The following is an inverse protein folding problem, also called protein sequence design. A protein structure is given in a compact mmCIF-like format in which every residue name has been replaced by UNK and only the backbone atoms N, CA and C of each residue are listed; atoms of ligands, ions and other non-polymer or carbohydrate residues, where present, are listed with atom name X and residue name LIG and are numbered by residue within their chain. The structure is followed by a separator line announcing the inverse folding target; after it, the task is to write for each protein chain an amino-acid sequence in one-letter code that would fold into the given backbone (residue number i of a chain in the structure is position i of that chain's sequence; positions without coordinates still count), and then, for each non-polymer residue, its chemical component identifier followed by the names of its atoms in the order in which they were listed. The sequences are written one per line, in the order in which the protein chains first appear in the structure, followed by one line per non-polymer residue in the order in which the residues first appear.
data_IF_217410287440
#
_entry.id   IF_217410287440
#
_cell.length_a   1.000
_cell.length_b   1.000
_cell.length_c   1.000
_cell.angle_alpha   90.00
_cell.angle_beta   90.00
_cell.angle_gamma   90.00
#
_symmetry.space_group_name_H-M   'P 1'
#
loop_
_entity.id
_entity.type
_entity.pdbx_description
1 polymer ?
#
# COMPACT_ATOMS: atom_id res chain seq x y z
N UNK A 1 -11.01 -6.73 1.35
CA UNK A 1 -10.91 -5.59 2.34
C UNK A 1 -9.94 -4.39 2.76
N UNK A 2 -10.58 -3.36 2.92
CA UNK A 2 -9.52 -1.85 2.76
C UNK A 2 -9.16 -0.90 3.92
N UNK A 3 -7.84 -0.80 4.55
CA UNK A 3 -7.14 -0.76 5.68
C UNK A 3 -6.51 0.44 5.40
N UNK A 4 -6.76 1.08 6.95
CA UNK A 4 -5.90 2.56 6.59
C UNK A 4 -4.94 2.31 7.84
N UNK A 5 -3.67 2.53 7.51
CA UNK A 5 -2.17 2.27 8.37
C UNK A 5 -1.89 3.61 8.89
N UNK A 6 -1.94 4.38 9.79
CA UNK A 6 -1.96 5.59 10.48
C UNK A 6 -0.32 5.53 10.49
N UNK A 7 0.54 6.53 10.05
CA UNK A 7 1.66 6.63 10.63
C UNK A 7 2.89 5.99 10.11
N UNK A 8 3.00 5.23 9.52
CA UNK A 8 3.65 4.29 8.59
C UNK A 8 5.19 4.94 8.64
N UNK A 9 5.05 6.57 8.13
CA UNK A 9 6.07 7.01 8.23
C UNK A 9 5.71 8.47 8.87
N UNK A 10 7.22 9.01 10.02
CA UNK A 10 6.65 10.41 10.80
C UNK A 10 6.72 11.21 10.16
N UNK A 11 6.24 12.59 10.70
CA UNK A 11 6.09 14.02 9.87
C UNK A 11 7.92 14.01 9.43
N UNK A 12 8.61 13.93 10.07
CA UNK A 12 9.94 13.87 9.60
C UNK A 12 10.57 13.38 8.46
N UNK A 13 10.55 12.21 8.40
CA UNK A 13 10.39 11.44 7.17
C UNK A 13 9.97 11.67 6.14
N UNK A 14 8.61 12.24 6.38
CA UNK A 14 7.83 12.27 5.30
C UNK A 14 8.29 13.86 4.75
N UNK A 15 8.92 14.63 5.53
CA UNK A 15 9.47 15.88 5.14
C UNK A 15 11.10 15.13 4.29
N UNK A 16 11.36 14.60 4.87
CA UNK A 16 12.66 13.78 4.13
C UNK A 16 12.40 13.78 2.94
N UNK A 17 11.66 12.75 2.25
CA UNK A 17 10.94 12.50 1.21
C UNK A 17 10.21 13.63 0.35
N UNK A 18 9.97 14.69 0.77
CA UNK A 18 9.77 15.89 -0.09
C UNK A 18 11.27 16.62 -0.37
N UNK A 19 12.02 16.50 0.50
CA UNK A 19 12.98 16.91 0.72
C UNK A 19 13.83 16.70 -0.75
N UNK A 20 13.98 15.25 -0.95
CA UNK A 20 14.60 13.98 -1.98
C UNK A 20 13.78 14.35 -3.54
N UNK A 21 12.71 14.16 -2.89
CA UNK A 21 11.32 14.93 -4.30
C UNK A 21 11.83 16.36 -5.07
N UNK A 22 12.01 17.26 -4.45
CA UNK A 22 12.39 18.39 -4.88
C UNK A 22 13.68 18.65 -5.79
N UNK A 23 14.57 17.49 -5.65
CA UNK A 23 15.99 17.07 -6.24
C UNK A 23 15.43 16.18 -7.28
N UNK A 24 14.39 15.32 -7.44
CA UNK A 24 14.77 14.65 -8.01
C UNK A 24 14.60 14.30 -9.90
N UNK A 25 14.64 14.18 -10.70
CA UNK A 25 14.38 14.00 -11.99
C UNK A 25 12.96 13.13 -12.30
N UNK A 26 11.98 13.91 -12.58
CA UNK A 26 10.37 13.21 -12.23
C UNK A 26 10.36 12.69 -13.76
N UNK A 27 10.16 11.40 -14.34
CA UNK A 27 10.18 11.15 -15.75
C UNK A 27 8.39 10.65 -15.79
N UNK A 28 8.17 10.67 -17.18
CA UNK A 28 6.43 9.71 -17.82
C UNK A 28 6.52 8.90 -17.04
N UNK A 29 5.49 9.00 -15.97
CA UNK A 29 4.78 7.89 -15.07
C UNK A 29 4.61 5.92 -15.86
N UNK A 30 4.20 6.28 -17.07
CA UNK A 30 3.39 5.18 -18.03
C UNK A 30 4.49 4.10 -18.29
N UNK A 31 5.55 4.27 -18.22
CA UNK A 31 6.74 3.18 -18.23
C UNK A 31 6.38 2.02 -16.83
N UNK A 32 6.21 2.23 -16.02
CA UNK A 32 5.91 1.42 -15.23
C UNK A 32 4.30 0.64 -15.09
N UNK A 33 3.47 0.95 -15.82
CA UNK A 33 2.60 0.52 -16.13
C UNK A 33 2.12 -0.42 -16.54
N UNK A 34 1.35 -1.27 -16.54
CA UNK A 34 0.57 -2.04 -17.39
C UNK A 34 0.71 -1.73 -18.74
N UNK A 35 0.06 -2.87 -20.30
CA UNK A 35 -0.20 -2.32 -21.32
C UNK A 35 -1.09 -1.37 -21.19
N UNK A 36 -2.13 -2.18 -20.62
CA UNK A 36 -3.73 -1.57 -20.48
C UNK A 36 -3.65 -0.03 -20.12
N UNK A 37 -3.25 0.01 -18.29
CA UNK A 37 -2.77 1.00 -17.19
C UNK A 37 -2.08 2.00 -17.98
N UNK A 38 -1.28 1.95 -19.06
CA UNK A 38 -0.74 3.09 -19.40
C UNK A 38 -1.62 3.56 -20.65
N UNK A 39 -2.32 3.26 -20.77
CA UNK A 39 -3.71 3.69 -21.89
C UNK A 39 -4.32 5.41 -21.28
N UNK A 40 -4.62 4.71 -19.81
CA UNK A 40 -4.86 6.16 -18.95
C UNK A 40 -4.34 6.42 -17.77
N UNK A 41 -3.07 6.69 -17.67
CA UNK A 41 -2.47 7.06 -16.79
C UNK A 41 -1.63 8.35 -17.34
N UNK A 42 -1.59 9.63 -16.48
CA UNK A 42 -1.16 10.97 -16.60
C UNK A 42 -0.39 11.45 -15.79
N UNK A 43 0.46 10.89 -15.32
CA UNK A 43 1.78 11.26 -13.76
C UNK A 43 2.75 11.02 -14.06
N UNK A 44 3.73 11.41 -13.60
CA UNK A 44 5.31 11.59 -13.67
C UNK A 44 5.27 10.78 -12.20
N UNK A 45 6.87 9.82 -12.22
CA UNK A 45 7.45 8.77 -11.36
C UNK A 45 8.86 8.97 -11.43
N UNK A 46 9.45 8.75 -10.06
CA UNK A 46 10.90 8.58 -9.83
C UNK A 46 11.37 7.40 -10.77
N UNK A 47 12.35 7.63 -11.55
CA UNK A 47 12.53 6.23 -12.46
C UNK A 47 13.30 5.43 -11.19
N UNK A 48 12.54 3.99 -11.83
CA UNK A 48 12.96 2.93 -11.06
C UNK A 48 14.65 2.25 -10.71
N UNK A 49 15.00 2.12 -9.80
CA UNK A 49 15.84 1.72 -9.30
C UNK A 49 17.01 2.53 -9.47
N UNK A 50 16.54 4.25 -9.10
CA UNK A 50 17.52 5.27 -9.07
C UNK A 50 17.85 5.42 -7.02
N UNK A 51 18.51 5.75 -7.10
CA UNK A 51 19.43 6.47 -5.64
C UNK A 51 18.21 7.06 -4.81
N UNK A 52 17.81 7.55 -5.56
CA UNK A 52 16.81 8.21 -4.71
C UNK A 52 15.15 7.14 -4.40
N UNK A 53 14.85 6.76 -5.33
CA UNK A 53 13.80 5.54 -5.49
C UNK A 53 14.09 4.55 -4.59
N UNK A 54 15.61 4.08 -4.72
CA UNK A 54 16.30 2.91 -3.75
C UNK A 54 16.09 3.75 -2.03
N UNK A 55 16.42 5.02 -1.78
CA UNK A 55 16.86 5.47 0.12
C UNK A 55 15.26 5.38 0.39
N UNK A 56 14.27 6.12 -0.62
CA UNK A 56 13.06 6.23 -0.13
C UNK A 56 12.33 4.75 -0.06
N UNK A 57 12.24 4.01 -0.86
CA UNK A 57 12.14 2.60 -0.67
C UNK A 57 12.42 1.50 0.56
N UNK A 58 13.53 1.79 0.66
CA UNK A 58 14.29 1.45 2.24
C UNK A 58 13.62 2.06 3.63
N UNK A 59 13.36 3.41 3.37
CA UNK A 59 12.59 3.93 4.28
C UNK A 59 11.21 3.73 4.39
N UNK A 60 10.05 3.38 3.38
CA UNK A 60 8.97 2.97 3.19
C UNK A 60 9.11 1.34 3.49
N UNK A 61 9.87 0.52 3.31
CA UNK A 61 10.24 -0.64 4.17
C UNK A 61 10.37 -0.57 5.39
N UNK A 62 11.25 0.06 5.88
CA UNK A 62 11.48 -0.39 7.20
C UNK A 62 10.20 0.82 8.38
N UNK A 63 9.43 1.77 7.66
CA UNK A 63 8.32 2.02 8.19
C UNK A 63 7.02 0.73 8.29
N UNK A 64 6.99 -0.13 7.00
CA UNK A 64 5.97 -1.28 7.66
C UNK A 64 6.68 -2.35 8.25
N UNK A 65 7.79 -3.00 8.21
CA UNK A 65 8.18 -3.93 9.43
C UNK A 65 8.10 -3.33 10.92
N UNK A 66 7.75 -1.89 10.71
CA UNK A 66 7.53 -1.68 12.26
C UNK A 66 5.85 -1.53 12.61
N UNK A 67 4.93 -1.65 11.84
CA UNK A 67 3.60 -1.35 12.09
C UNK A 67 3.25 -2.29 12.53
N UNK A 68 2.51 -2.84 13.56
CA UNK A 68 1.37 -4.48 13.55
C UNK A 68 0.30 -3.91 13.00
N UNK A 69 -0.23 -3.13 12.44
CA UNK A 69 -1.37 -3.00 11.81
C UNK A 69 -1.17 -3.58 10.52
N UNK A 70 -0.14 -3.06 9.72
CA UNK A 70 -0.02 -3.36 8.83
C UNK A 70 0.42 -5.59 8.33
N UNK A 71 1.00 -5.58 9.26
CA UNK A 71 1.91 -6.93 9.47
C UNK A 71 0.16 -7.73 9.94
N UNK A 72 -0.30 -7.71 10.68
CA UNK A 72 -1.39 -8.19 10.88
C UNK A 72 -2.25 -8.31 9.70
N UNK A 73 -2.81 -7.17 9.08
CA UNK A 73 -4.11 -6.65 7.97
C UNK A 73 -3.12 -7.28 6.29
N UNK A 74 -2.06 -7.62 6.75
CA UNK A 74 -1.55 -8.34 4.95
C UNK A 74 -0.71 -9.32 4.89
N UNK A 75 -0.04 -9.43 5.97
CA UNK A 75 0.39 -10.94 6.75
C UNK A 75 1.81 -10.81 5.08
N UNK A 76 2.60 -10.25 5.05
CA UNK A 76 3.57 -9.72 4.18
C UNK A 76 4.52 -11.11 3.77
N UNK A 77 4.26 -11.69 2.45
CA UNK A 77 5.79 -12.58 2.32
C UNK A 77 6.80 -12.08 1.20
N UNK A 78 6.31 -10.64 0.66
CA UNK A 78 7.51 -9.70 -0.15
C UNK A 78 6.59 -8.89 -0.20
N UNK A 79 7.47 -7.70 -0.18
CA UNK A 79 6.96 -6.34 -0.83
C UNK A 79 7.90 -5.65 -2.28
N UNK A 80 6.74 -5.80 -3.17
CA UNK A 80 7.16 -4.96 -4.22
C UNK A 80 8.24 -3.85 -3.59
N UNK A 81 9.18 -3.62 -4.68
CA UNK A 81 10.15 -1.82 -4.11
C UNK A 81 8.85 -1.22 -4.28
N UNK A 82 8.75 -0.22 -3.37
CA UNK A 82 8.05 1.39 -3.26
C UNK A 82 8.59 1.92 -4.51
N UNK A 83 6.98 2.32 -5.30
CA UNK A 83 7.41 3.03 -6.35
C UNK A 83 7.27 4.57 -5.81
N UNK A 84 7.69 5.53 -6.58
CA UNK A 84 7.17 6.86 -6.72
C UNK A 84 6.16 7.81 -7.48
N UNK A 85 5.37 8.28 -7.08
CA UNK A 85 4.47 9.14 -8.38
C UNK A 85 4.36 9.94 -7.80
N UNK A 86 4.23 11.29 -8.60
CA UNK A 86 3.40 12.42 -9.09
C UNK A 86 2.27 13.48 -9.90
N UNK A 87 1.01 13.45 -8.73
CA UNK A 87 0.38 14.50 -9.86
C UNK A 87 0.15 15.61 -10.02
N UNK A 88 -0.10 16.50 -10.96
CA UNK A 88 0.02 18.16 -11.15
C UNK A 88 -1.20 18.57 -11.64
N UNK A 89 -1.64 19.43 -11.72
CA UNK A 89 -3.39 19.97 -12.11
C UNK A 89 -3.37 19.69 -13.36
N UNK A 90 -4.59 18.51 -13.59
CA UNK A 90 -4.83 18.13 -15.10
C UNK A 90 -4.31 16.60 -15.11
N UNK A 91 -3.29 15.85 -14.13
CA UNK A 91 -2.79 14.82 -13.90
C UNK A 91 -4.04 13.80 -13.13
N UNK A 92 -4.33 12.20 -13.87
CA UNK A 92 -5.07 11.37 -13.50
C UNK A 92 -4.06 10.11 -13.33
N UNK A 93 -5.27 9.19 -12.84
CA UNK A 93 -5.14 7.54 -13.58
C UNK A 93 -6.48 7.30 -13.81
N UNK A 94 -6.94 6.81 -15.07
CA UNK A 94 -7.99 6.58 -15.01
C UNK A 94 -8.20 4.96 -14.78
N UNK A 95 -9.10 4.47 -14.57
CA UNK A 95 -10.23 3.18 -14.00
C UNK A 95 -9.07 1.92 -14.81
N UNK A 96 -8.38 0.93 -13.59
CA UNK A 96 -7.46 0.28 -13.90
C UNK A 96 -7.77 -0.84 -12.88
N UNK A 97 -7.22 -2.09 -13.57
CA UNK A 97 -7.25 -3.69 -12.56
C UNK A 97 -5.43 -3.69 -12.21
N UNK A 98 -4.99 -3.81 -11.46
CA UNK A 98 -3.40 -4.11 -11.51
C UNK A 98 -3.01 -5.71 -12.29
N UNK A 99 -2.07 -5.37 -13.00
CA UNK A 99 -1.54 -6.83 -13.67
C UNK A 99 -0.90 -7.96 -11.95
N UNK A 100 -1.90 -8.96 -11.98
CA UNK A 100 -1.97 -10.21 -11.40
C UNK A 100 -0.44 -10.53 -10.53
N UNK A 101 0.47 -10.25 -11.95
CA UNK A 101 2.03 -10.97 -11.48
C UNK A 101 2.98 -9.87 -12.10
N UNK A 102 4.04 -9.40 -11.59
CA UNK A 102 4.88 -8.62 -11.73
C UNK A 102 6.40 -9.38 -11.65
N UNK A 103 6.92 -8.94 -12.55
CA UNK A 103 8.28 -8.88 -12.17
C UNK A 103 8.97 -8.43 -11.31
N UNK A 104 10.27 -8.73 -10.45
CA UNK A 104 11.26 -7.61 -9.95
C UNK A 104 11.98 -7.73 -10.63
N UNK A 105 12.41 -5.98 -11.22
CA UNK A 105 13.53 -5.70 -11.94
C UNK A 105 14.75 -6.20 -11.76
N UNK A 106 15.87 -6.44 -12.34
CA UNK A 106 17.08 -7.06 -11.57
C UNK A 106 16.95 -8.49 -11.42
N UNK A 107 16.24 -9.40 -11.32
CA UNK A 107 16.14 -10.57 -10.87
C UNK A 107 15.39 -11.58 -12.02
N UNK A 108 15.36 -12.99 -12.18
CA UNK A 108 14.66 -13.69 -12.17
C UNK A 108 13.22 -13.82 -11.47
N UNK A 109 12.97 -13.27 -10.44
CA UNK A 109 11.83 -12.96 -9.80
C UNK A 109 10.85 -12.81 -10.22
N UNK A 110 9.14 -13.37 -9.57
CA UNK A 110 8.06 -12.55 -9.95
C UNK A 110 7.48 -12.39 -8.33
N UNK A 111 6.10 -11.73 -8.78
CA UNK A 111 5.37 -11.86 -7.58
C UNK A 111 4.04 -11.74 -7.61
N UNK A 112 2.87 -12.08 -6.94
CA UNK A 112 1.97 -12.25 -6.87
C UNK A 112 0.98 -10.91 -6.54
N UNK A 113 0.20 -9.98 -6.91
CA UNK A 113 0.08 -8.82 -6.30
C UNK A 113 -1.46 -9.12 -5.94
N UNK A 114 -1.30 -9.90 -4.32
CA UNK A 114 -2.47 -9.58 -3.54
C UNK A 114 -3.24 -8.83 -2.93
N UNK A 115 -2.30 -7.48 -2.43
CA UNK A 115 -2.91 -6.52 -2.13
C UNK A 115 -1.99 -5.12 -2.62
N UNK A 116 -2.35 -4.12 -2.88
CA UNK A 116 -2.02 -2.38 -3.76
C UNK A 116 -2.38 -2.32 -2.37
N UNK A 117 -0.80 -1.26 -2.38
CA UNK A 117 -0.85 0.06 -0.81
C UNK A 117 -0.34 1.27 -1.68
N UNK A 118 -1.00 2.21 -1.39
CA UNK A 118 -0.60 3.92 -1.45
C UNK A 118 -0.16 4.40 0.09
N UNK A 119 0.75 4.94 -0.02
CA UNK A 119 1.31 5.60 0.98
C UNK A 119 1.38 7.24 1.27
N UNK A 120 0.79 7.96 1.34
CA UNK A 120 0.42 9.52 1.00
C UNK A 120 1.84 10.10 1.77
N UNK A 121 1.56 11.19 0.48
CA UNK A 121 3.51 12.10 0.88
C UNK A 121 2.87 13.31 0.52
N UNK A 122 1.78 13.67 0.60
CA UNK A 122 1.49 14.90 0.71
C UNK A 122 0.13 15.47 1.77
N UNK A 123 -0.21 16.26 1.99
CA UNK A 123 -1.51 16.91 2.85
C UNK A 123 -2.68 16.86 2.47
N UNK A 124 -3.85 15.94 2.81
CA UNK A 124 -4.60 16.38 1.82
C UNK A 124 -5.46 17.34 1.89
N UNK A 125 -5.01 18.70 2.37
CA UNK A 125 -5.74 20.12 2.09
C UNK A 125 -4.61 20.79 1.35
N UNK A 126 -3.47 19.97 1.08
CA UNK A 126 -2.48 20.91 -0.03
C UNK A 126 -2.41 20.68 -1.58
N UNK A 127 -3.35 20.16 -2.07
CA UNK A 127 -4.04 19.54 -3.36
C UNK A 127 -5.58 19.53 -3.63
N UNK A 128 -6.06 20.00 -4.23
CA UNK A 128 -7.70 19.34 -4.86
C UNK A 128 -7.77 18.31 -5.63
N UNK A 129 -8.83 17.36 -5.33
CA UNK A 129 -9.25 16.19 -6.38
C UNK A 129 -7.44 15.25 -6.08
N UNK A 130 -7.30 14.70 -6.57
CA UNK A 130 -6.42 13.40 -6.41
C UNK A 130 -6.68 12.63 -5.31
N UNK A 131 -7.79 12.27 -5.15
CA UNK A 131 -8.34 10.91 -4.27
C UNK A 131 -8.52 9.57 -5.23
N UNK A 132 -7.49 8.86 -4.44
CA UNK A 132 -7.93 7.26 -4.86
C UNK A 132 -9.39 6.29 -4.66
N UNK A 133 -9.98 6.09 -5.49
CA UNK A 133 -11.02 5.60 -5.95
C UNK A 133 -11.19 4.08 -5.77
N UNK A 134 -11.53 3.47 -5.03
CA UNK A 134 -11.39 1.80 -5.30
C UNK A 134 -12.86 1.19 -5.39
N UNK A 135 -13.32 1.00 -6.15
CA UNK A 135 -14.16 -0.02 -6.53
C UNK A 135 -14.91 -1.08 -5.82
N UNK A 136 -15.60 -1.59 -5.12
CA UNK A 136 -16.14 -2.88 -4.80
C UNK A 136 -17.50 -3.56 -5.18
N UNK A 137 -17.86 -4.25 -4.62
CA UNK A 137 -19.05 -4.74 -5.10
C UNK A 137 -20.56 -4.08 -4.44
N UNK A 138 -20.29 -3.53 -3.26
CA UNK A 138 -20.97 -2.55 -2.77
C UNK A 138 -21.06 -1.06 -2.98
N UNK A 139 -20.16 -0.50 -3.88
CA UNK A 139 -19.79 0.96 -4.21
C UNK A 139 -18.44 1.44 -4.30
N UNK A 140 -18.71 2.67 -4.55
CA UNK A 140 -16.73 3.39 -4.20
C UNK A 140 -16.06 4.18 -2.89
N UNK A 141 -15.30 3.30 -2.91
CA UNK A 141 -14.74 4.07 -1.82
C UNK A 141 -13.48 5.10 -1.50
N UNK A 142 -13.37 6.32 -1.64
CA UNK A 142 -12.26 7.20 -1.61
C UNK A 142 -11.39 7.45 -0.04
N UNK A 143 -10.41 7.53 -0.94
CA UNK A 143 -8.73 7.74 0.13
C UNK A 143 -8.61 9.31 -0.32
N UNK A 144 -8.03 10.01 0.88
CA UNK A 144 -7.21 11.20 0.43
C UNK A 144 -6.82 11.04 2.30
N UNK A 145 -5.69 10.53 2.59
CA UNK A 145 -5.27 10.34 4.04
C UNK A 145 -4.17 11.27 4.34
N UNK A 146 -4.32 11.69 5.53
CA UNK A 146 -2.75 12.20 6.29
C UNK A 146 -1.32 12.07 5.29
N UNK A 147 -0.40 13.07 5.20
CA UNK A 147 0.79 12.33 5.16
C UNK A 147 1.69 11.72 6.20
N UNK A 148 1.93 10.78 5.63
CA UNK A 148 2.59 9.29 6.42
C UNK A 148 1.86 8.18 6.60
N UNK A 149 0.73 8.05 6.47
CA UNK A 149 -0.22 7.47 6.38
C UNK A 149 -0.49 6.74 5.01
N UNK A 150 -0.99 5.07 5.37
CA UNK A 150 -0.87 4.22 4.21
C UNK A 150 -2.37 3.54 3.75
N UNK A 151 -2.73 3.58 2.76
CA UNK A 151 -3.59 2.57 2.70
C UNK A 151 -3.56 1.29 1.57
N UNK A 152 -3.93 0.21 1.90
CA UNK A 152 -4.36 -1.08 1.89
C UNK A 152 -5.11 -1.55 1.03
N UNK A 153 -5.50 -2.27 0.16
CA UNK A 153 -6.67 -2.77 -0.74
C UNK A 153 -6.54 -4.25 -1.63
N UNK A 154 -7.56 -4.55 -2.08
CA UNK A 154 -6.84 -5.87 -2.68
C UNK A 154 -6.78 -4.98 -4.09
N UNK A 155 -6.09 -5.65 -4.72
CA UNK A 155 -5.23 -5.67 -5.98
C UNK A 155 -6.49 -5.69 -7.38
N UNK A 156 -6.83 -6.68 -7.13
CA UNK A 156 -8.40 -7.33 -8.12
C UNK A 156 -9.41 -6.07 -7.92
N UNK A 157 -9.08 -4.97 -7.40
CA UNK A 157 -10.65 -4.10 -7.37
C UNK A 157 -10.07 -3.15 -8.47
N UNK A 158 -11.17 -2.90 -8.90
CA UNK A 158 -10.87 -1.45 -10.10
C UNK A 158 -10.63 -0.23 -9.45
N UNK A 159 -9.92 0.53 -9.62
CA UNK A 159 -9.91 1.81 -9.27
C UNK A 159 -9.02 2.83 -9.38
N UNK A 160 -8.93 3.89 -9.28
CA UNK A 160 -8.12 5.44 -10.37
C UNK A 160 -8.03 6.32 -9.43
N UNK A 161 -7.11 7.43 -9.51
CA UNK A 161 -6.70 8.24 -8.93
C UNK A 161 -7.63 9.05 -9.86
N UNK A 162 -8.31 10.69 -9.11
CA UNK A 162 -9.30 11.34 -9.22
C UNK A 162 -7.99 12.37 -10.38
N UNK A 163 -8.67 13.49 -11.28
CA UNK A 163 -7.80 14.38 -11.57
C UNK A 163 -7.55 15.60 -10.23
N UNK A 164 -6.09 15.99 -10.35
CA UNK A 164 -5.41 16.98 -9.09
C UNK A 164 -6.22 18.00 -10.26
N UNK A 165 -6.57 18.80 -9.44
CA UNK A 165 -6.97 20.42 -10.16
C UNK A 165 -6.28 21.21 -9.61
N UNK A 166 -5.39 21.40 -7.85
CA UNK A 166 -4.93 22.54 -7.53
C UNK A 166 -3.64 21.43 -6.44
N UNK A 167 -2.46 22.61 -6.77
CA UNK A 167 -1.43 22.14 -5.63
C UNK A 167 -0.84 20.62 -6.87
N UNK A 168 -0.22 19.89 -5.94
CA UNK A 168 0.85 18.35 -6.14
C UNK A 168 0.58 17.43 -4.95
N UNK A 169 -0.35 16.32 -5.66
CA UNK A 169 -0.15 15.05 -4.79
C UNK A 169 1.21 14.26 -4.88
N UNK A 170 1.76 13.69 -4.34
CA UNK A 170 3.05 12.78 -3.86
C UNK A 170 2.79 11.59 -3.16
N UNK A 171 2.71 10.47 -3.73
CA UNK A 171 1.87 9.25 -3.01
C UNK A 171 3.47 8.55 -3.38
N UNK A 172 3.68 7.35 -2.45
CA UNK A 172 4.37 6.11 -2.65
C UNK A 172 3.41 5.01 -2.84
N UNK A 173 3.53 4.13 -3.93
CA UNK A 173 2.58 2.82 -4.38
C UNK A 173 3.54 1.78 -4.60
N UNK A 174 2.83 0.42 -4.63
CA UNK A 174 3.53 -1.08 -4.13
C UNK A 174 2.52 -1.84 -4.41
N UNK A 175 2.52 -2.76 -4.15
CA UNK A 175 2.02 -4.76 -4.30
C UNK A 175 3.12 -5.38 -3.30
N UNK A 176 2.19 -6.14 -2.41
CA UNK A 176 1.97 -7.40 -1.71
C UNK A 176 2.29 -8.07 -2.31
N UNK A 177 2.80 -9.54 -2.00
CA UNK A 177 2.97 -10.58 -2.05
C UNK A 177 2.56 -11.12 -0.63
N UNK A 178 1.25 -11.49 -0.02
CA UNK A 178 0.63 -11.74 1.25
C UNK A 178 1.05 -13.44 0.76
N UNK A 179 1.11 -14.14 2.04
CA UNK A 179 1.68 -15.71 2.74
C UNK A 179 0.18 -15.90 2.55
N UNK A 180 -0.42 -15.27 2.72
CA UNK A 180 -2.15 -15.28 2.78
C UNK A 180 -3.01 -15.41 1.68
N UNK A 181 -3.06 -16.62 0.05
CA UNK A 181 -3.37 -15.49 -1.31
C UNK A 181 -5.03 -15.19 -1.01
N UNK A 182 -5.86 -16.31 0.04
CA UNK A 182 -7.85 -15.65 -0.40
C UNK A 182 -7.45 -14.22 0.55
N UNK A 183 -8.03 -13.51 -0.20
CA UNK A 183 -8.03 -12.27 0.42
C UNK A 183 -9.50 -12.57 1.42
N UNK A 184 -10.37 -13.59 1.28
CA UNK A 184 -11.22 -14.19 2.61
C UNK A 184 -10.63 -14.44 3.88
N UNK A 185 -9.81 -15.88 3.32
CA UNK A 185 -9.01 -16.20 4.80
C UNK A 185 -7.89 -14.88 5.64
N UNK A 186 -7.55 -14.18 4.60
CA UNK A 186 -6.87 -13.22 5.35
C UNK A 186 -7.41 -12.00 6.25
N UNK A 187 -8.87 -12.01 5.92
CA UNK A 187 -9.40 -10.85 6.54
C UNK A 187 -9.83 -11.55 7.35
N UNK A 188 -10.25 -12.78 8.00
CA UNK A 188 -10.77 -13.89 8.52
C UNK A 188 -9.35 -13.65 10.09
N UNK A 189 -8.20 -13.71 9.40
CA UNK A 189 -6.90 -13.75 10.20
C UNK A 189 -6.96 -12.56 10.63
N UNK A 190 -6.83 -11.58 10.45
CA UNK A 190 -7.08 -10.03 10.54
C UNK A 190 -8.54 -9.83 11.96
N UNK A 191 -9.22 -10.25 11.80
CA UNK A 191 -10.32 -9.85 12.07
C UNK A 191 -9.80 -10.32 14.14
N UNK A 192 -10.19 -11.99 13.65
CA UNK A 192 -9.06 -12.54 14.81
C UNK A 192 -8.09 -12.07 15.80
N UNK A 193 -7.05 -11.93 15.21
CA UNK A 193 -5.94 -11.04 15.70
C UNK A 193 -6.92 -9.77 15.96
N UNK A 194 -7.17 -8.75 15.71
CA UNK A 194 -7.66 -7.59 16.10
C UNK A 194 -8.27 -8.10 17.30
N UNK A 195 -9.48 -9.39 17.42
CA UNK A 195 -10.59 -9.53 18.84
C UNK A 195 -8.96 -10.19 19.92
N UNK A 196 -8.21 -10.95 19.43
CA UNK A 196 -7.22 -11.23 20.56
C UNK A 196 -6.49 -10.08 21.27
N UNK A 197 -6.02 -9.10 20.50
CA UNK A 197 -5.53 -7.77 20.71
C UNK A 197 -6.31 -6.86 21.88
N UNK A 198 -7.41 -7.09 21.45
CA UNK A 198 -9.02 -6.27 22.18
C UNK A 198 -8.78 -7.17 23.65
N UNK A 199 -9.33 -8.47 23.48
CA UNK A 199 -9.04 -9.05 24.60
C UNK A 199 -7.94 -9.26 25.81
N UNK A 200 -6.75 -9.13 25.23
CA UNK A 200 -5.56 -9.08 25.68
C UNK A 200 -5.23 -7.58 26.80
N UNK A 201 -6.48 -6.76 26.30
CA UNK A 201 -6.58 -5.54 26.86
C UNK A 201 -7.52 -5.36 27.89
N UNK A 202 -8.67 -6.15 27.76
CA UNK A 202 -10.04 -6.76 28.90
C UNK A 202 -9.55 -7.32 29.77
N UNK A 203 -8.73 -8.78 29.27
CA UNK A 203 -9.02 -9.97 30.25
C UNK A 203 -7.54 -10.06 30.48
N UNK A 204 -6.46 -9.28 30.67
CA UNK A 204 -5.20 -9.69 30.96
C UNK A 204 -4.93 -11.20 31.98
N UNK A 205 -3.91 -11.99 31.07
CA UNK A 205 -3.29 -13.67 31.88
C UNK A 205 -4.41 -14.43 32.03
N UNK A 206 -5.70 -14.20 30.98
CA UNK A 206 -6.78 -15.01 31.00
C UNK A 206 -6.03 -15.91 30.27
N UNK A 207 -6.07 -17.83 30.51
CA UNK A 207 -5.42 -18.71 29.79
C UNK A 207 -6.56 -19.04 28.53
N UNK A 208 -7.38 -18.40 28.47
CA UNK A 208 -8.13 -18.46 26.94
C UNK A 208 -7.45 -17.59 25.89
N UNK A 209 -6.61 -16.48 26.14
CA UNK A 209 -6.36 -15.64 25.44
C UNK A 209 -4.84 -16.59 24.64
N UNK A 210 -4.10 -17.55 25.51
CA UNK A 210 -3.34 -18.80 24.82
C UNK A 210 -3.71 -19.82 23.75
N UNK A 211 -5.13 -19.76 24.18
CA UNK A 211 -6.06 -21.05 23.40
C UNK A 211 -6.50 -20.62 22.01
N UNK A 212 -6.53 -18.93 21.68
CA UNK A 212 -6.71 -18.08 20.99
C UNK A 212 -5.56 -18.19 19.71
N UNK A 213 -4.89 -17.40 20.70
CA UNK A 213 -3.33 -17.43 19.81
C UNK A 213 -2.88 -18.36 19.49
N UNK A 214 -3.25 -19.53 19.89
CA UNK A 214 -2.69 -20.77 19.38
C UNK A 214 -3.61 -21.49 18.04
N UNK A 215 -4.79 -21.10 18.74
CA UNK A 215 -5.81 -21.29 17.21
C UNK A 215 -4.76 -20.08 15.84
N UNK A 216 -5.29 -19.34 16.09
CA UNK A 216 -4.48 -18.19 15.14
C UNK A 216 -3.55 -18.73 14.45
N UNK A 217 -2.65 -19.18 15.10
CA UNK A 217 -1.09 -19.59 14.38
C UNK A 217 -1.54 -20.74 13.97
N UNK A 218 -2.45 -21.94 14.44
CA UNK A 218 -2.40 -22.75 13.30
C UNK A 218 -3.27 -22.40 11.69
N UNK A 219 -3.92 -21.69 12.04
CA UNK A 219 -4.67 -21.30 10.27
C UNK A 219 -3.71 -20.85 9.95
N UNK A 220 -3.06 -19.82 10.21
CA UNK A 220 -1.84 -19.13 9.80
C UNK A 220 -1.12 -20.29 8.89
N UNK A 221 -0.25 -21.26 9.49
CA UNK A 221 0.59 -22.67 9.27
C UNK A 221 -0.26 -23.16 8.16
N UNK A 222 -1.90 -23.62 8.08
CA UNK A 222 -2.45 -23.85 7.37
C UNK A 222 -3.00 -23.66 5.94
N UNK A 223 -3.09 -21.96 6.74
CA UNK A 223 -3.56 -21.02 4.75
C UNK A 223 -2.00 -20.14 4.60
N UNK A 224 -0.85 -20.11 4.97
CA UNK A 224 0.20 -19.59 4.72
C UNK A 224 0.66 -20.67 3.54
N UNK A 225 1.37 -20.00 2.20
CA UNK A 225 2.15 -19.85 0.95
C UNK A 225 3.65 -18.92 0.90
N UNK A 226 4.74 -19.63 1.90
CA UNK A 226 5.78 -19.06 1.88
C UNK A 226 6.89 -19.15 0.58
#
# INVERSE_FOLDING_TARGET
MMVHIPHVLTPEQVAHCRAVFQKAAWEDGRTTAGKQSAQVKKNLQLPEGSPAARELGDLVLAGLEKSPLFISAVLPQRVFPPLFNRYEPGMDFGSHVDNAIRPLLGTNQRIRTDVSATLFLSDPDSYDGGELVVEDTYGNHSAKLPAGDLIVYPSTSLHHVTPVTRGVRLASFFWVQSMIRDAGQRSLLFDMDTSIMQLTREVPGSPALVMLTGVYHNLLRQWAEP
#
